data_IF_132700956790
#
_entry.id   IF_132700956790
#
_cell.length_a   1.000
_cell.length_b   1.000
_cell.length_c   1.000
_cell.angle_alpha   90.00
_cell.angle_beta   90.00
_cell.angle_gamma   90.00
#
_symmetry.space_group_name_H-M   'P 1'
#
loop_
_entity.id
_entity.type
_entity.pdbx_description
1 polymer ?
#
# COMPACT_ATOMS: atom_id res chain seq x y z
N UNK A 1 -25.70 -46.24 -50.54
CA UNK A 1 -27.10 -46.18 -51.34
C UNK A 1 -27.66 -45.45 -50.79
N UNK A 2 -28.21 -44.21 -51.60
CA UNK A 2 -29.17 -44.09 -52.20
C UNK A 2 -30.14 -44.55 -51.48
N UNK A 3 -31.04 -43.24 -51.64
CA UNK A 3 -32.02 -41.95 -52.36
C UNK A 3 -32.56 -41.27 -51.49
N UNK A 4 -33.12 -39.63 -51.49
CA UNK A 4 -33.23 -39.10 -52.52
C UNK A 4 -35.19 -38.92 -52.27
N UNK A 5 -35.67 -37.85 -52.30
CA UNK A 5 -36.24 -36.47 -53.21
C UNK A 5 -37.82 -36.96 -52.20
N UNK A 6 -38.30 -35.61 -52.11
CA UNK A 6 -38.82 -34.51 -53.07
C UNK A 6 -40.04 -34.01 -52.78
N UNK A 7 -40.38 -33.01 -52.07
CA UNK A 7 -41.23 -31.65 -53.08
C UNK A 7 -42.50 -31.55 -52.96
N UNK A 8 -43.21 -30.66 -52.68
CA UNK A 8 -43.40 -29.56 -53.22
C UNK A 8 -44.77 -29.31 -52.83
N UNK A 9 -45.13 -27.73 -52.92
CA UNK A 9 -45.98 -26.92 -53.73
C UNK A 9 -47.16 -26.82 -52.98
N UNK A 10 -47.45 -25.07 -53.05
CA UNK A 10 -47.86 -24.21 -53.42
C UNK A 10 -49.96 -24.37 -53.13
N UNK A 11 -50.51 -23.22 -52.59
CA UNK A 11 -51.20 -22.33 -53.46
C UNK A 11 -52.40 -22.04 -52.43
N UNK A 12 -52.03 -20.28 -52.59
CA UNK A 12 -52.71 -19.34 -52.57
C UNK A 12 -54.16 -19.12 -52.38
N UNK A 13 -54.92 -18.35 -51.77
CA UNK A 13 -56.24 -17.38 -52.42
C UNK A 13 -56.73 -16.98 -51.18
N UNK A 14 -56.97 -15.89 -50.43
CA UNK A 14 -57.13 -14.25 -51.15
C UNK A 14 -58.58 -14.15 -50.25
N UNK A 15 -58.76 -13.05 -49.56
CA UNK A 15 -59.67 -12.15 -49.69
C UNK A 15 -60.54 -12.51 -48.07
N UNK A 16 -61.14 -11.40 -47.56
CA UNK A 16 -61.58 -10.62 -47.25
C UNK A 16 -61.46 -9.24 -46.22
N UNK A 17 -61.68 -8.52 -46.21
CA UNK A 17 -61.84 -7.24 -45.23
C UNK A 17 -63.29 -7.29 -44.18
N UNK A 18 -63.25 -6.79 -43.30
CA UNK A 18 -64.43 -6.55 -42.18
C UNK A 18 -63.72 -5.72 -41.30
N UNK A 19 -63.79 -4.12 -41.70
CA UNK A 19 -63.74 -3.85 -40.90
C UNK A 19 -64.18 -3.61 -39.28
N UNK A 20 -63.65 -3.53 -38.30
CA UNK A 20 -63.95 -3.58 -36.94
C UNK A 20 -63.01 -2.49 -35.94
N UNK A 21 -63.96 -1.43 -36.00
CA UNK A 21 -63.50 -0.55 -35.47
C UNK A 21 -63.19 -0.81 -33.75
N UNK A 22 -61.95 -1.06 -33.03
CA UNK A 22 -61.89 -0.91 -31.49
C UNK A 22 -61.25 -0.53 -30.96
N UNK A 23 -61.73 0.64 -29.92
CA UNK A 23 -60.91 2.03 -29.31
C UNK A 23 -59.57 1.38 -28.61
N UNK A 24 -58.64 1.55 -29.03
CA UNK A 24 -57.62 1.52 -27.85
C UNK A 24 -57.88 2.71 -27.18
N UNK A 25 -57.83 2.22 -25.99
CA UNK A 25 -57.68 2.52 -24.11
C UNK A 25 -55.87 2.30 -24.17
N UNK A 26 -55.17 3.59 -25.11
CA UNK A 26 -53.26 3.14 -24.49
C UNK A 26 -53.90 3.35 -22.84
N UNK A 27 -53.29 2.19 -22.34
CA UNK A 27 -52.41 2.67 -21.01
C UNK A 27 -51.42 2.73 -21.07
N UNK A 28 -50.65 3.65 -20.50
CA UNK A 28 -48.87 3.94 -20.56
C UNK A 28 -48.38 2.67 -19.84
N UNK A 29 -47.12 1.97 -20.60
CA UNK A 29 -46.94 0.76 -20.05
C UNK A 29 -45.89 2.07 -19.24
N UNK A 30 -46.00 1.33 -17.98
CA UNK A 30 -44.98 2.12 -17.15
C UNK A 30 -44.18 0.74 -17.40
N UNK A 31 -42.97 1.07 -18.17
CA UNK A 31 -41.65 0.01 -18.19
C UNK A 31 -40.75 0.24 -16.91
N UNK A 32 -41.59 -0.43 -15.92
CA UNK A 32 -40.10 -0.48 -14.55
C UNK A 32 -39.24 -1.22 -15.64
N UNK A 33 -37.93 0.22 -15.84
CA UNK A 33 -36.55 -0.15 -16.05
C UNK A 33 -36.10 -1.19 -14.45
N UNK A 34 -35.67 -2.47 -14.89
CA UNK A 34 -35.32 -3.05 -13.90
C UNK A 34 -33.96 -1.94 -13.71
N UNK A 35 -34.03 -1.27 -12.77
CA UNK A 35 -32.68 -0.67 -12.20
C UNK A 35 -31.16 -1.83 -12.41
N UNK A 36 -30.64 -1.98 -13.60
CA UNK A 36 -29.53 -2.86 -13.35
C UNK A 36 -28.90 -2.25 -12.05
N UNK A 37 -28.36 -3.09 -10.79
CA UNK A 37 -27.70 -3.16 -9.76
C UNK A 37 -26.12 -3.19 -10.08
N UNK A 38 -26.11 -1.69 -10.51
CA UNK A 38 -25.14 -1.14 -10.66
C UNK A 38 -24.57 -0.38 -9.33
N UNK A 39 -24.06 -1.13 -8.03
CA UNK A 39 -24.20 -0.68 -6.97
C UNK A 39 -23.18 0.90 -7.17
N UNK A 40 -24.13 1.51 -6.76
CA UNK A 40 -23.36 3.02 -6.59
C UNK A 40 -22.94 3.14 -5.91
N UNK A 41 -21.16 3.24 -6.53
CA UNK A 41 -20.06 3.31 -5.84
C UNK A 41 -20.19 4.74 -4.91
N UNK A 42 -20.52 4.24 -3.62
CA UNK A 42 -20.89 5.56 -2.92
C UNK A 42 -19.33 6.02 -3.16
N UNK A 43 -19.39 7.71 -3.08
CA UNK A 43 -17.81 8.20 -3.66
C UNK A 43 -17.10 8.44 -2.21
N UNK A 44 -16.04 8.03 -2.24
CA UNK A 44 -15.24 8.42 -1.17
C UNK A 44 -14.87 9.72 -0.74
N UNK A 45 -15.03 10.04 0.59
CA UNK A 45 -14.63 11.67 1.05
C UNK A 45 -13.24 12.21 0.30
N UNK A 46 -13.21 13.40 -0.21
CA UNK A 46 -12.03 13.74 -0.29
C UNK A 46 -11.44 14.41 1.01
N UNK A 47 -10.09 13.93 1.09
CA UNK A 47 -9.20 14.36 2.72
C UNK A 47 -8.20 15.34 1.97
N UNK A 48 -7.89 15.79 2.75
CA UNK A 48 -6.69 16.71 3.24
C UNK A 48 -5.52 16.44 3.91
N UNK A 49 -4.53 16.16 3.08
CA UNK A 49 -3.34 14.96 4.08
C UNK A 49 -2.07 16.48 3.80
N UNK A 50 -1.15 15.66 4.33
CA UNK A 50 0.49 16.55 4.11
C UNK A 50 0.79 16.35 1.94
N UNK A 51 0.63 17.68 1.68
CA UNK A 51 0.93 17.28 0.48
C UNK A 51 0.07 17.34 -0.44
N UNK A 52 -1.14 17.24 -0.18
CA UNK A 52 -2.24 17.47 -1.33
C UNK A 52 -3.63 17.20 -0.61
N UNK A 53 -4.71 16.95 -1.60
CA UNK A 53 -6.01 16.32 -1.26
C UNK A 53 -5.71 14.85 -2.07
N UNK A 54 -6.60 14.09 -1.34
CA UNK A 54 -6.74 12.67 -1.68
C UNK A 54 -8.08 11.94 -1.73
N UNK A 55 -8.26 11.18 -2.45
CA UNK A 55 -9.47 10.45 -2.71
C UNK A 55 -9.40 8.83 -2.57
N UNK A 56 -9.80 8.13 -2.18
CA UNK A 56 -9.32 6.29 -1.97
C UNK A 56 -10.69 5.69 -2.48
N UNK A 57 -10.67 4.36 -2.27
CA UNK A 57 -11.79 3.32 -3.13
C UNK A 57 -12.43 2.71 -1.90
N UNK A 58 -13.48 2.16 -2.10
CA UNK A 58 -13.99 1.23 -1.47
C UNK A 58 -13.49 -0.51 -1.08
N UNK A 59 -13.15 -0.93 -0.28
CA UNK A 59 -12.98 -2.24 -0.17
C UNK A 59 -13.96 -3.06 -0.59
N UNK A 60 -14.07 -4.44 -0.58
CA UNK A 60 -14.87 -5.36 -0.86
C UNK A 60 -15.97 -4.93 0.05
N UNK A 61 -15.97 -5.05 1.48
CA UNK A 61 -16.91 -4.45 2.10
C UNK A 61 -16.47 -2.66 2.37
N UNK A 62 -18.23 -2.77 1.45
CA UNK A 62 -18.79 -1.39 1.29
C UNK A 62 -18.82 -0.20 2.41
N UNK A 63 -18.44 -0.91 3.91
CA UNK A 63 -18.34 -0.04 5.04
C UNK A 63 -17.02 0.48 5.44
N UNK A 64 -15.96 -0.21 4.40
CA UNK A 64 -14.55 0.05 4.99
C UNK A 64 -14.14 0.67 3.22
N UNK A 65 -13.18 2.13 3.94
CA UNK A 65 -12.59 2.64 2.71
C UNK A 65 -11.22 2.31 3.17
N UNK A 66 -10.33 2.11 1.64
CA UNK A 66 -8.74 1.87 1.36
C UNK A 66 -8.42 3.04 0.57
N UNK A 67 -7.38 3.84 1.45
CA UNK A 67 -6.14 5.21 0.58
C UNK A 67 -4.95 3.97 0.68
N UNK A 68 -4.85 3.67 -1.32
CA UNK A 68 -3.43 3.12 -1.42
C UNK A 68 -2.62 4.02 -1.91
N UNK A 69 -1.14 3.82 -1.93
CA UNK A 69 -0.37 4.33 -2.46
C UNK A 69 -0.34 5.89 -2.00
N UNK A 70 -0.24 6.23 -0.62
CA UNK A 70 -0.48 7.64 -0.42
C UNK A 70 1.26 8.24 -0.50
N UNK A 71 1.89 9.09 -1.13
CA UNK A 71 2.80 9.44 -0.30
C UNK A 71 3.08 10.12 1.03
N UNK A 72 4.36 9.52 1.72
CA UNK A 72 4.83 10.38 3.00
C UNK A 72 6.13 10.73 2.57
N UNK A 73 6.47 10.66 2.09
CA UNK A 73 8.11 11.37 1.20
C UNK A 73 8.08 11.29 0.00
N UNK A 74 9.26 12.20 -0.30
CA UNK A 74 10.13 12.81 -1.67
C UNK A 74 10.07 11.45 -1.62
N UNK A 75 9.87 10.84 -3.44
CA UNK A 75 10.89 9.37 -3.73
C UNK A 75 12.34 9.74 -3.99
N UNK A 76 13.00 8.86 -3.49
CA UNK A 76 14.55 8.51 -2.81
C UNK A 76 15.02 8.24 -3.98
N UNK A 77 15.09 9.14 -5.66
CA UNK A 77 15.86 8.88 -6.26
C UNK A 77 16.62 9.88 -7.11
N UNK A 78 17.73 9.55 -7.66
CA UNK A 78 18.77 10.54 -8.22
C UNK A 78 19.22 11.25 -6.47
N UNK A 79 19.51 12.57 -6.41
CA UNK A 79 20.07 13.01 -5.59
C UNK A 79 19.93 12.83 -4.16
N UNK A 80 18.36 12.27 -4.03
CA UNK A 80 17.69 11.71 -2.58
C UNK A 80 18.11 10.22 -2.44
N UNK A 81 18.82 9.53 -3.33
CA UNK A 81 18.93 8.07 -3.09
C UNK A 81 20.32 8.70 -1.72
N UNK A 82 19.97 7.47 -0.72
CA UNK A 82 20.94 7.41 0.15
C UNK A 82 20.93 9.10 0.93
N UNK A 83 20.13 9.62 0.86
CA UNK A 83 19.47 10.51 1.85
C UNK A 83 18.39 10.04 2.91
N UNK A 84 18.37 11.05 3.92
CA UNK A 84 16.97 11.09 4.65
C UNK A 84 16.07 11.69 3.64
N UNK A 85 14.85 11.04 4.33
CA UNK A 85 13.73 10.79 3.66
C UNK A 85 13.41 12.55 3.78
N UNK A 86 12.90 13.11 2.52
CA UNK A 86 12.70 15.00 2.20
C UNK A 86 10.71 14.80 2.42
N UNK A 87 10.42 16.30 2.56
CA UNK A 87 9.27 16.01 2.57
C UNK A 87 8.56 15.90 1.43
N UNK A 88 7.75 15.43 1.20
CA UNK A 88 6.98 15.22 -0.25
C UNK A 88 6.58 16.27 -0.84
N UNK A 89 6.57 16.35 -1.95
CA UNK A 89 5.95 17.63 -3.06
C UNK A 89 4.31 17.63 -3.15
N UNK A 90 4.53 19.46 -2.41
CA UNK A 90 2.99 19.29 -3.02
C UNK A 90 2.24 18.66 -4.37
N UNK A 91 0.92 18.51 -4.51
CA UNK A 91 0.37 18.33 -5.59
C UNK A 91 -1.13 18.95 -6.19
N UNK A 92 -1.48 19.43 -7.06
CA UNK A 92 -2.51 20.21 -7.22
C UNK A 92 -3.77 19.23 -7.35
N UNK A 93 -4.91 19.89 -7.33
CA UNK A 93 -6.27 18.89 -7.64
C UNK A 93 -6.49 17.30 -6.58
N UNK A 94 -6.90 16.56 -7.09
CA UNK A 94 -7.01 14.83 -5.77
C UNK A 94 -6.31 14.03 -6.63
N UNK A 95 -5.71 13.47 -5.91
CA UNK A 95 -4.93 12.31 -6.07
C UNK A 95 -5.90 11.01 -5.31
N UNK A 96 -6.10 10.11 -6.65
CA UNK A 96 -6.73 9.07 -6.80
C UNK A 96 -6.00 8.36 -5.83
N UNK A 97 -5.88 7.34 -5.00
CA UNK A 97 -5.29 6.66 -3.86
C UNK A 97 -6.50 5.54 -4.03
N UNK A 98 -6.35 4.62 -5.32
CA UNK A 98 -7.41 3.44 -5.19
C UNK A 98 -6.43 2.25 -5.78
N UNK A 99 -4.88 2.31 -6.03
CA UNK A 99 -4.18 1.20 -6.22
C UNK A 99 -3.03 1.65 -5.52
N UNK A 100 -2.36 0.18 -5.17
CA UNK A 100 -0.99 0.39 -4.60
C UNK A 100 0.11 1.05 -5.47
N UNK A 101 0.99 1.70 -4.67
CA UNK A 101 2.53 1.93 -5.09
C UNK A 101 3.27 0.80 -5.87
N UNK A 102 4.40 0.86 -6.25
CA UNK A 102 5.60 -0.10 -6.20
C UNK A 102 6.24 -0.29 -4.77
N UNK A 103 6.50 -1.37 -4.82
CA UNK A 103 7.30 -1.93 -3.67
C UNK A 103 8.82 -1.56 -3.90
N UNK A 104 9.48 -1.56 -2.98
CA UNK A 104 10.72 -1.31 -2.63
C UNK A 104 11.73 -2.22 -3.50
N UNK A 105 12.78 -1.96 -4.13
CA UNK A 105 13.86 -2.44 -4.79
C UNK A 105 13.84 -3.45 -4.02
N UNK A 106 14.10 -4.82 -4.77
CA UNK A 106 14.22 -5.91 -3.55
C UNK A 106 14.78 -7.31 -4.78
N UNK A 107 15.37 -8.21 -4.50
CA UNK A 107 15.59 -9.32 -5.62
C UNK A 107 14.36 -10.03 -6.00
N UNK A 108 14.07 -10.47 -6.80
CA UNK A 108 13.17 -11.80 -7.35
C UNK A 108 12.78 -12.82 -6.40
N UNK A 109 11.86 -12.92 -6.25
CA UNK A 109 10.97 -13.99 -5.28
C UNK A 109 11.32 -14.92 -5.73
N UNK A 110 11.89 -16.08 -4.96
CA UNK A 110 12.04 -17.79 -5.46
C UNK A 110 10.68 -18.14 -5.19
N UNK A 111 9.81 -18.21 -6.30
CA UNK A 111 8.42 -18.79 -6.27
C UNK A 111 8.17 -20.14 -6.23
N UNK A 112 9.10 -20.99 -5.71
CA UNK A 112 9.68 -22.34 -5.71
C UNK A 112 9.83 -22.60 -3.93
N UNK A 113 10.19 -21.16 -3.37
CA UNK A 113 10.15 -21.17 -2.25
C UNK A 113 8.93 -21.49 -1.19
N UNK A 114 8.56 -22.02 -0.24
CA UNK A 114 7.55 -22.24 0.64
C UNK A 114 6.84 -20.88 0.77
N UNK A 115 7.60 -19.36 1.01
CA UNK A 115 6.96 -18.17 1.23
C UNK A 115 6.30 -17.96 0.01
N UNK A 116 7.42 -18.27 -1.47
CA UNK A 116 6.68 -17.71 -2.67
C UNK A 116 5.74 -18.54 -2.90
N UNK A 117 5.34 -19.49 -2.55
CA UNK A 117 3.97 -20.57 -2.92
C UNK A 117 3.19 -20.18 -2.22
N UNK A 118 2.96 -19.71 -0.71
CA UNK A 118 2.00 -19.73 0.31
C UNK A 118 1.67 -18.40 0.45
N UNK A 119 2.29 -16.73 0.23
CA UNK A 119 2.13 -15.47 0.48
C UNK A 119 2.18 -15.09 -0.37
N UNK A 120 2.07 -15.56 -2.37
CA UNK A 120 2.06 -14.76 -2.91
C UNK A 120 1.75 -15.38 -4.03
N UNK A 121 0.97 -14.08 -5.01
CA UNK A 121 0.17 -14.62 -6.36
C UNK A 121 1.19 -13.72 -7.46
N UNK A 122 1.82 -14.91 -8.41
CA UNK A 122 2.82 -14.13 -9.31
C UNK A 122 2.00 -12.72 -9.95
N UNK A 123 0.34 -13.15 -10.26
CA UNK A 123 0.40 -12.27 -11.41
C UNK A 123 -0.21 -10.52 -10.41
N UNK A 124 -0.04 -10.42 -9.27
CA UNK A 124 -0.19 -9.53 -8.35
C UNK A 124 1.23 -8.96 -7.78
N UNK A 125 1.96 -9.74 -8.40
CA UNK A 125 3.30 -8.84 -7.57
C UNK A 125 3.66 -7.71 -8.23
N UNK A 126 3.80 -6.30 -6.98
CA UNK A 126 4.16 -5.32 -7.33
C UNK A 126 5.75 -5.19 -8.05
N UNK A 127 5.16 -3.84 -9.35
CA UNK A 127 6.47 -3.08 -9.65
C UNK A 127 7.54 -3.23 -8.64
N UNK A 128 9.02 -3.25 -8.72
CA UNK A 128 10.10 -2.61 -7.63
C UNK A 128 10.93 -1.39 -8.52
N UNK A 129 10.80 -0.19 -7.14
CA UNK A 129 11.21 0.74 -7.52
C UNK A 129 11.62 1.24 -6.11
N UNK A 130 12.73 2.31 -6.57
CA UNK A 130 13.61 3.27 -6.12
C UNK A 130 12.05 4.34 -5.15
N UNK A 131 11.33 4.53 -5.86
CA UNK A 131 10.21 5.60 -5.90
C UNK A 131 9.22 4.35 -4.78
N UNK A 132 9.38 4.04 -3.35
CA UNK A 132 8.75 3.46 -2.67
C UNK A 132 8.08 3.77 -1.27
N UNK A 133 8.05 4.94 -1.30
CA UNK A 133 8.35 5.70 -0.20
C UNK A 133 6.57 5.93 0.65
N UNK A 134 5.65 4.98 -0.19
CA UNK A 134 4.20 4.97 0.14
C UNK A 134 3.64 4.25 1.49
N UNK A 135 2.64 4.92 1.97
CA UNK A 135 1.67 3.99 3.13
C UNK A 135 -0.02 3.56 2.22
N UNK A 136 -0.51 3.01 2.87
CA UNK A 136 -1.51 2.68 2.90
C UNK A 136 -2.71 2.52 4.11
N UNK A 137 -3.72 2.98 3.98
CA UNK A 137 -4.76 3.27 5.47
C UNK A 137 -6.29 2.45 5.04
N UNK A 138 -6.73 1.57 5.94
CA UNK A 138 -7.77 0.95 5.90
C UNK A 138 -8.70 1.53 7.16
N UNK A 139 -9.79 2.36 7.08
CA UNK A 139 -10.31 3.05 8.02
C UNK A 139 -11.94 2.75 7.40
N UNK A 140 -13.00 2.73 8.42
CA UNK A 140 -14.67 2.58 8.81
C UNK A 140 -15.00 3.37 8.05
N UNK A 141 -16.07 3.71 7.00
CA UNK A 141 -16.29 4.37 5.92
C UNK A 141 -16.80 5.86 6.89
N UNK A 142 -17.64 5.10 8.30
CA UNK A 142 -18.45 6.02 8.64
C UNK A 142 -16.98 7.04 9.42
N UNK A 143 -16.17 6.99 9.75
CA UNK A 143 -15.11 7.84 10.39
C UNK A 143 -13.85 8.84 9.00
N UNK A 144 -14.05 8.16 8.08
CA UNK A 144 -13.32 8.71 6.96
C UNK A 144 -14.00 10.34 6.65
N UNK A 145 -13.28 11.66 7.01
CA UNK A 145 -13.74 12.86 7.11
C UNK A 145 -14.30 13.02 8.67
N UNK A 146 -14.32 12.08 9.70
CA UNK A 146 -14.74 12.56 10.99
C UNK A 146 -13.78 12.51 11.87
N UNK A 147 -12.76 13.43 12.28
CA UNK A 147 -11.84 14.28 12.91
C UNK A 147 -12.22 13.71 14.31
N UNK A 148 -13.36 13.80 14.62
CA UNK A 148 -13.44 13.23 16.26
C UNK A 148 -14.00 11.75 16.56
N UNK A 149 -13.49 11.04 15.61
CA UNK A 149 -14.04 9.87 15.73
C UNK A 149 -13.21 8.90 16.34
N UNK A 150 -11.97 9.52 16.74
CA UNK A 150 -10.85 8.92 17.60
C UNK A 150 -10.47 7.00 17.86
N UNK A 151 -10.38 6.84 16.80
CA UNK A 151 -10.50 5.56 16.33
C UNK A 151 -8.97 5.00 17.15
N UNK A 152 -8.84 3.75 17.07
CA UNK A 152 -7.06 3.36 17.22
C UNK A 152 -6.88 3.38 16.22
N UNK A 153 -5.66 2.78 16.15
CA UNK A 153 -4.78 3.33 14.83
C UNK A 153 -3.60 1.83 14.97
N UNK A 154 -3.14 1.31 14.34
CA UNK A 154 -2.14 0.59 14.17
C UNK A 154 -1.25 0.69 12.94
N UNK A 155 -0.01 1.00 12.93
CA UNK A 155 0.95 0.83 11.66
C UNK A 155 1.53 -0.21 12.02
N UNK A 156 1.56 -0.94 10.63
CA UNK A 156 2.63 -2.11 10.69
C UNK A 156 3.87 -1.86 9.71
N UNK A 157 4.91 -2.43 10.22
CA UNK A 157 5.73 -2.70 9.49
C UNK A 157 6.53 -3.94 8.88
N UNK A 158 6.53 -4.10 8.12
CA UNK A 158 6.76 -5.35 7.37
C UNK A 158 7.95 -6.13 7.70
N UNK A 159 8.24 -7.68 7.40
CA UNK A 159 9.43 -8.34 7.93
C UNK A 159 10.40 -8.40 6.83
N UNK A 160 10.97 -9.55 6.60
CA UNK A 160 11.52 -9.84 5.32
C UNK A 160 13.02 -9.40 5.61
N UNK A 161 14.04 -9.18 6.50
CA UNK A 161 15.32 -9.56 6.95
C UNK A 161 16.23 -8.15 6.12
N UNK A 162 14.94 -7.04 6.39
CA UNK A 162 15.49 -5.63 5.39
C UNK A 162 15.62 -5.73 4.16
N UNK A 163 15.58 -6.64 3.57
CA UNK A 163 16.06 -7.48 1.92
C UNK A 163 14.30 -7.42 1.23
N UNK A 164 13.72 -7.58 1.75
CA UNK A 164 12.03 -7.82 0.84
C UNK A 164 11.38 -7.78 1.57
N UNK A 165 10.13 -7.62 1.42
CA UNK A 165 8.75 -7.22 1.79
C UNK A 165 7.74 -6.31 1.18
N UNK A 166 6.71 -6.02 1.56
CA UNK A 166 5.98 -5.20 1.33
C UNK A 166 4.72 -4.62 2.32
N UNK A 167 3.99 -3.55 2.43
CA UNK A 167 3.01 -2.65 3.27
C UNK A 167 1.68 -3.76 2.66
N UNK A 168 1.91 -4.06 1.65
CA UNK A 168 0.12 -4.51 1.29
C UNK A 168 0.69 -6.24 0.68
N UNK A 169 1.24 -7.22 1.53
CA UNK A 169 1.35 -8.78 1.59
C UNK A 169 -0.01 -8.71 1.85
N UNK A 170 -0.93 -10.17 1.28
CA UNK A 170 -2.15 -10.62 1.38
C UNK A 170 -2.60 -10.55 2.76
N UNK A 171 -1.71 -11.14 3.33
CA UNK A 171 -1.78 -11.28 5.19
C UNK A 171 -1.77 -9.77 5.60
N UNK A 172 -1.67 -8.65 4.66
CA UNK A 172 -1.66 -7.02 5.51
C UNK A 172 -3.20 -6.58 4.91
N UNK A 173 -4.26 -7.28 4.57
CA UNK A 173 -5.57 -6.59 4.50
C UNK A 173 -6.27 -5.63 5.60
N UNK A 174 -6.62 -4.81 5.69
CA UNK A 174 -7.00 -3.87 6.58
C UNK A 174 -8.93 -4.26 6.90
N UNK A 175 -9.13 -4.86 6.13
CA UNK A 175 -10.60 -4.60 6.10
C UNK A 175 -10.99 -5.43 7.35
N UNK A 176 -10.86 -6.67 7.84
CA UNK A 176 -10.72 -7.24 9.00
C UNK A 176 -10.85 -6.04 10.00
N UNK A 177 -9.78 -4.91 9.72
CA UNK A 177 -8.97 -4.14 11.28
C UNK A 177 -10.02 -3.19 11.42
N UNK A 178 -10.13 -2.58 10.21
CA UNK A 178 -11.20 -1.53 9.84
C UNK A 178 -13.16 -1.98 10.39
N UNK A 179 -13.42 -2.99 10.04
CA UNK A 179 -14.74 -3.49 10.60
C UNK A 179 -15.26 -4.12 11.91
N UNK A 180 -13.85 -3.66 12.45
CA UNK A 180 -13.50 -3.28 14.12
C UNK A 180 -13.64 -2.33 14.80
N UNK A 181 -13.67 -1.49 13.93
CA UNK A 181 -13.51 0.44 14.34
C UNK A 181 -11.93 0.65 14.94
N UNK A 182 -10.49 0.01 13.95
CA UNK A 182 -9.18 0.18 14.07
C UNK A 182 -9.10 0.29 12.83
N UNK A 183 -8.07 1.60 12.75
CA UNK A 183 -7.34 1.73 11.50
C UNK A 183 -6.32 1.47 11.76
N UNK A 184 -6.06 0.37 10.42
CA UNK A 184 -4.76 0.13 9.97
C UNK A 184 -4.04 0.94 8.39
N UNK A 185 -2.69 1.03 9.17
CA UNK A 185 -1.97 1.67 8.37
C UNK A 185 -0.37 1.03 8.01
N UNK A 186 -0.38 1.00 6.94
CA UNK A 186 0.84 -0.05 6.12
C UNK A 186 1.95 0.50 5.43
N UNK A 187 2.96 0.51 6.00
CA UNK A 187 4.17 1.10 5.12
C UNK A 187 5.01 0.21 4.00
N UNK A 188 5.49 0.64 3.25
CA UNK A 188 7.14 0.40 2.79
C UNK A 188 8.21 1.44 2.91
N UNK A 189 8.93 1.13 2.67
CA UNK A 189 10.57 1.90 3.45
C UNK A 189 11.83 0.78 2.43
N UNK A 190 12.54 2.01 2.65
CA UNK A 190 13.87 1.55 1.32
C UNK A 190 14.44 0.09 2.18
N UNK A 191 14.82 -0.99 1.14
CA UNK A 191 15.28 -2.16 1.85
C UNK A 191 17.04 -2.05 1.40
N UNK A 192 17.96 -3.22 1.35
CA UNK A 192 18.70 -3.61 1.11
C UNK A 192 20.02 -2.44 1.35
N UNK A 193 20.73 -2.20 0.10
CA UNK A 193 22.03 -1.58 -0.19
C UNK A 193 21.26 -0.20 -0.12
N UNK A 194 19.82 0.33 -0.90
CA UNK A 194 19.10 1.42 -0.92
C UNK A 194 18.33 2.11 0.68
N UNK A 195 18.55 1.23 1.40
CA UNK A 195 17.75 1.49 2.81
C UNK A 195 18.76 1.26 3.63
N UNK A 196 20.28 0.46 4.06
CA UNK A 196 20.97 0.28 4.71
C UNK A 196 22.47 0.83 4.19
N UNK A 197 22.98 0.88 3.25
CA UNK A 197 24.10 1.24 2.65
C UNK A 197 24.83 2.28 3.51
N UNK A 198 26.14 1.67 4.63
CA UNK A 198 26.77 2.33 5.25
C UNK A 198 28.18 2.68 4.19
N UNK A 199 28.74 3.84 4.14
CA UNK A 199 29.68 4.20 3.00
C UNK A 199 30.59 5.34 4.19
N UNK A 200 31.84 5.71 4.31
CA UNK A 200 32.26 6.71 4.31
C UNK A 200 32.17 8.11 3.40
N UNK A 201 32.16 8.44 2.34
CA UNK A 201 31.62 9.22 1.74
C UNK A 201 29.80 9.37 1.73
N UNK A 202 29.21 8.65 1.97
CA UNK A 202 27.99 8.90 2.15
C UNK A 202 27.63 9.58 3.80
N UNK A 203 28.70 9.10 4.86
CA UNK A 203 28.86 9.54 6.29
C UNK A 203 29.25 11.13 5.86
N UNK A 204 30.40 11.52 5.60
CA UNK A 204 31.05 12.22 5.21
C UNK A 204 30.21 13.90 4.73
N UNK A 205 28.91 13.08 4.02
CA UNK A 205 28.21 14.28 3.55
C UNK A 205 27.11 15.30 4.36
N UNK A 206 27.08 14.27 6.20
CA UNK A 206 25.96 14.89 7.11
C UNK A 206 26.62 15.28 8.25
N UNK A 207 26.58 16.20 8.84
CA UNK A 207 26.87 16.62 9.96
C UNK A 207 27.10 15.87 11.08
N UNK A 208 26.27 14.56 11.61
CA UNK A 208 26.47 13.50 12.27
C UNK A 208 27.47 12.46 11.89
N UNK A 209 27.93 12.75 10.31
CA UNK A 209 29.20 11.47 10.11
C UNK A 209 28.67 10.36 10.09
N UNK A 210 27.19 10.23 9.88
CA UNK A 210 26.90 8.90 9.75
C UNK A 210 25.84 8.32 8.56
N UNK A 211 26.12 7.03 8.52
CA UNK A 211 24.93 6.22 7.31
C UNK A 211 24.74 5.06 7.83
N UNK A 212 23.57 4.42 6.87
CA UNK A 212 23.24 2.96 6.56
C UNK A 212 21.71 2.89 7.42
N UNK A 213 20.97 3.78 8.18
CA UNK A 213 19.87 3.59 8.55
C UNK A 213 18.68 4.55 7.71
N UNK A 214 18.68 4.52 6.41
CA UNK A 214 18.14 5.07 5.92
C UNK A 214 16.39 4.79 5.88
N UNK A 215 16.75 3.13 5.87
CA UNK A 215 15.30 2.45 5.88
C UNK A 215 14.63 2.89 7.32
N UNK A 216 15.33 3.11 8.50
CA UNK A 216 14.67 3.37 9.49
C UNK A 216 14.44 4.46 10.09
N UNK A 217 14.61 5.61 8.63
CA UNK A 217 14.39 7.60 8.87
C UNK A 217 12.91 7.14 8.01
N UNK A 218 13.08 6.14 6.87
CA UNK A 218 11.70 5.97 6.35
C UNK A 218 10.33 5.92 7.70
N UNK A 219 10.61 4.71 8.15
CA UNK A 219 9.83 4.48 8.95
C UNK A 219 9.33 5.51 10.22
N UNK A 220 10.38 6.47 10.51
CA UNK A 220 10.26 7.25 11.39
C UNK A 220 9.04 8.43 10.57
N UNK A 221 9.72 8.74 9.42
CA UNK A 221 9.01 9.97 8.20
C UNK A 221 7.39 9.24 8.44
N UNK A 222 7.28 8.31 8.20
CA UNK A 222 5.94 7.52 7.93
C UNK A 222 4.86 7.60 9.28
N UNK A 223 5.90 7.33 10.55
CA UNK A 223 5.26 7.30 11.69
C UNK A 223 4.73 8.74 11.74
N UNK A 224 5.53 9.67 11.56
CA UNK A 224 5.42 11.52 11.61
C UNK A 224 4.13 11.97 10.78
N UNK A 225 4.35 10.80 9.45
CA UNK A 225 2.77 11.67 8.67
C UNK A 225 1.81 10.93 9.20
N UNK A 226 1.93 9.82 9.97
CA UNK A 226 0.15 9.14 10.53
C UNK A 226 0.27 9.75 11.60
N UNK A 227 1.00 10.28 12.47
CA UNK A 227 1.00 11.66 13.77
C UNK A 227 0.21 12.87 13.43
N UNK A 228 0.12 13.11 12.08
CA UNK A 228 0.43 14.49 11.34
C UNK A 228 -1.06 14.58 10.74
N UNK A 229 -1.59 13.14 10.24
CA UNK A 229 -2.43 12.96 9.15
C UNK A 229 -3.96 12.10 9.83
N UNK A 230 -3.74 11.32 10.86
CA UNK A 230 -4.76 10.07 10.69
C UNK A 230 -6.09 10.44 11.30
N UNK A 231 -6.09 11.72 12.01
CA UNK A 231 -7.02 12.62 12.41
C UNK A 231 -7.85 12.87 11.18
N UNK A 232 -7.66 13.18 9.51
CA UNK A 232 -8.60 13.18 8.59
C UNK A 232 -9.25 11.62 8.08
N UNK A 233 -8.92 10.64 8.39
CA UNK A 233 -9.35 9.29 8.55
C UNK A 233 -9.87 8.60 9.70
N UNK A 234 -10.29 9.85 10.77
CA UNK A 234 -11.11 9.29 11.72
C UNK A 234 -9.97 9.01 13.09
N UNK A 235 -8.54 8.67 12.69
CA UNK A 235 -8.14 7.98 13.99
C UNK A 235 -7.58 9.30 15.07
N UNK A 236 -7.32 8.65 15.92
CA UNK A 236 -6.81 9.33 16.91
C UNK A 236 -4.59 8.88 16.88
N UNK A 237 -3.86 10.69 16.54
CA UNK A 237 -3.19 10.63 16.69
C UNK A 237 -2.14 10.36 17.88
N UNK A 238 -2.86 10.26 19.23
CA UNK A 238 -2.19 9.82 20.38
C UNK A 238 -2.56 8.56 20.56
N UNK A 239 -3.27 7.47 20.10
CA UNK A 239 -3.50 6.36 20.40
C UNK A 239 -3.08 5.68 18.86
N UNK A 240 -1.51 5.52 19.04
CA UNK A 240 -1.34 4.85 17.30
C UNK A 240 -0.10 4.05 18.49
N UNK A 241 -0.72 2.43 17.92
CA UNK A 241 0.49 1.60 18.55
C UNK A 241 1.04 0.81 16.63
N UNK A 242 2.41 1.17 16.88
CA UNK A 242 3.37 0.17 15.94
C UNK A 242 3.32 -1.00 16.37
N UNK A 243 3.26 -1.63 14.37
CA UNK A 243 3.23 -3.19 14.92
C UNK A 243 4.30 -4.00 14.18
N UNK A 244 5.15 -4.78 14.16
CA UNK A 244 5.68 -5.69 12.91
C UNK A 244 6.29 -6.83 13.65
N UNK A 245 6.71 -7.59 12.24
CA UNK A 245 6.79 -9.36 12.37
C UNK A 245 8.36 -9.41 12.19
N UNK A 246 9.48 -10.27 12.57
CA UNK A 246 10.52 -10.23 11.99
C UNK A 246 11.44 -9.09 12.43
N UNK A 247 11.87 -8.64 10.42
CA UNK A 247 12.37 -7.56 10.91
C UNK A 247 11.68 -6.44 11.01
N UNK A 248 10.62 -6.83 10.89
CA UNK A 248 9.51 -4.95 11.18
C UNK A 248 9.44 -5.17 12.60
N UNK A 249 9.62 -6.22 13.50
CA UNK A 249 9.37 -6.54 14.86
C UNK A 249 10.79 -5.36 15.69
N UNK A 250 11.65 -6.03 14.65
CA UNK A 250 12.75 -5.13 15.01
C UNK A 250 13.28 -3.79 14.95
N UNK A 251 12.37 -3.20 14.00
CA UNK A 251 12.49 -1.79 13.64
C UNK A 251 11.86 -1.23 14.96
N UNK A 252 10.42 -2.08 15.30
CA UNK A 252 9.09 -1.54 16.15
C UNK A 252 10.83 -1.39 17.54
N UNK A 253 11.00 -2.04 17.62
CA UNK A 253 12.36 -2.08 18.85
C UNK A 253 12.98 -0.34 18.75
N UNK A 254 13.48 -0.22 17.67
CA UNK A 254 14.24 0.59 17.06
C UNK A 254 13.51 1.97 17.74
N UNK A 255 12.94 2.12 16.50
CA UNK A 255 11.05 3.14 16.86
C UNK A 255 10.81 3.53 18.55
N UNK A 256 10.63 2.53 19.25
CA UNK A 256 10.05 2.49 20.47
C UNK A 256 11.88 3.18 21.78
N UNK A 257 12.35 2.82 21.38
CA UNK A 257 13.93 3.25 22.18
C UNK A 257 14.55 4.40 21.51
N UNK A 258 14.29 4.78 19.82
CA UNK A 258 14.87 6.31 19.45
C UNK A 258 14.14 7.31 19.90
N UNK A 259 15.04 8.54 20.35
CA UNK A 259 14.95 10.06 21.14
C UNK A 259 13.92 10.19 19.75
N UNK A 260 14.17 10.13 18.38
CA UNK A 260 13.49 10.83 17.37
C UNK A 260 12.00 10.22 17.41
N UNK A 261 11.44 9.06 18.11
CA UNK A 261 10.01 8.80 18.26
C UNK A 261 9.66 9.01 19.38
N UNK A 262 9.99 10.06 20.72
CA UNK A 262 9.76 10.20 22.02
C UNK A 262 8.16 11.13 21.35
N UNK A 263 7.21 10.44 22.12
CA UNK A 263 5.85 11.27 22.44
C UNK A 263 4.57 10.49 20.94
N UNK A 264 5.33 9.80 20.00
CA UNK A 264 4.82 9.43 19.13
C UNK A 264 4.04 8.04 19.09
N UNK A 265 4.46 7.42 19.60
CA UNK A 265 4.05 6.03 20.13
C UNK A 265 3.08 6.08 21.14
N UNK A 266 1.81 5.49 20.91
CA UNK A 266 1.40 4.94 22.46
C UNK A 266 1.65 3.10 23.11
N UNK A 267 1.81 2.69 22.01
CA UNK A 267 1.92 1.02 22.23
C UNK A 267 2.43 0.44 21.00
N UNK A 268 2.96 -0.63 21.67
CA UNK A 268 3.98 -1.53 20.41
C UNK A 268 3.73 -3.15 20.32
N UNK A 269 3.71 -3.84 19.49
CA UNK A 269 3.53 -5.27 19.07
C UNK A 269 4.48 -5.62 18.50
N UNK A 270 5.20 -6.17 19.19
CA UNK A 270 6.75 -7.15 18.47
C UNK A 270 6.32 -8.63 18.39
N UNK A 271 6.20 -8.88 16.94
CA UNK A 271 5.83 -9.89 16.71
C UNK A 271 7.05 -10.93 16.07
N UNK A 272 7.37 -12.04 16.98
CA UNK A 272 8.70 -12.98 16.40
C UNK A 272 9.96 -12.06 15.85
N UNK A 273 10.63 -10.77 16.67
CA UNK A 273 11.66 -9.83 16.68
C UNK A 273 12.80 -10.17 17.34
N UNK A 274 13.01 -11.34 18.19
CA UNK A 274 13.66 -11.72 19.25
C UNK A 274 13.76 -10.63 20.34
N UNK A 275 14.60 -11.34 21.35
CA UNK A 275 14.12 -10.69 22.90
C UNK A 275 15.16 -9.72 23.36
N UNK A 276 15.91 -9.36 24.22
CA UNK A 276 17.19 -8.50 24.50
C UNK A 276 18.08 -8.80 24.06
N UNK A 277 18.14 -9.58 23.42
CA UNK A 277 19.64 -10.49 22.88
C UNK A 277 19.75 -9.91 21.23
N UNK A 278 21.08 -10.55 20.80
CA UNK A 278 21.47 -10.09 19.52
C UNK A 278 20.25 -10.73 18.35
N UNK A 279 19.72 -9.86 17.59
CA UNK A 279 19.22 -11.04 16.65
C UNK A 279 20.12 -10.24 15.25
N UNK A 280 20.37 -9.50 15.43
CA UNK A 280 21.50 -8.97 14.27
C UNK A 280 22.73 -8.53 14.83
N UNK A 281 24.06 -9.19 14.65
CA UNK A 281 25.33 -8.47 15.21
C UNK A 281 25.36 -7.00 16.12
N UNK A 282 25.55 -7.45 17.25
CA UNK A 282 25.47 -6.06 18.30
C UNK A 282 27.15 -5.25 17.58
N UNK A 283 27.80 -6.29 17.10
CA UNK A 283 29.44 -6.00 16.50
C UNK A 283 28.87 -5.21 15.63
N UNK A 284 28.18 -4.63 14.88
CA UNK A 284 28.32 -3.89 13.64
C UNK A 284 28.29 -2.31 14.14
N UNK A 285 29.45 -2.54 14.52
CA UNK A 285 30.33 -0.48 14.53
C UNK A 285 30.04 0.06 12.97
N UNK A 286 30.17 1.51 13.16
CA UNK A 286 30.05 2.12 11.89
C UNK A 286 31.35 1.86 11.07
N UNK A 287 32.69 1.78 11.40
CA UNK A 287 33.92 1.15 11.00
C UNK A 287 33.55 -0.15 9.90
N UNK A 288 32.90 -0.96 10.51
CA UNK A 288 33.11 -2.70 10.32
C UNK A 288 31.83 -2.31 8.92
N UNK A 289 30.91 -1.87 9.18
CA UNK A 289 29.72 -1.38 8.18
C UNK A 289 30.21 -1.03 7.21
N UNK A 290 31.19 0.78 7.04
CA UNK A 290 31.28 1.15 6.18
C UNK A 290 32.86 0.54 5.01
N UNK A 291 33.56 -0.34 5.74
CA UNK A 291 34.18 -1.22 5.12
C UNK A 291 33.67 -2.21 4.60
N UNK A 292 32.68 -2.62 4.84
CA UNK A 292 31.66 -3.53 3.68
C UNK A 292 31.19 -2.96 2.87
N UNK A 293 30.99 -1.83 2.44
CA UNK A 293 30.14 -1.07 2.20
C UNK A 293 30.91 -0.79 1.11
N UNK A 294 32.85 -0.34 1.31
CA UNK A 294 33.53 -0.21 0.24
C UNK A 294 33.61 -1.34 0.11
N UNK A 295 34.00 -2.21 0.52
CA UNK A 295 34.24 -4.01 -0.62
C UNK A 295 33.18 -3.61 -1.67
N UNK A 296 31.68 -3.74 -1.37
CA UNK A 296 30.65 -3.74 -2.14
C UNK A 296 30.80 -3.28 -3.17
N UNK A 297 31.38 -1.80 -3.11
CA UNK A 297 31.49 -1.03 -4.34
C UNK A 297 32.72 -1.12 -5.20
N UNK A 298 33.69 -1.65 -4.59
CA UNK A 298 34.80 -1.95 -5.44
C UNK A 298 34.00 -3.53 -6.12
N UNK A 299 33.74 -4.23 -5.78
CA UNK A 299 32.97 -5.38 -6.33
C UNK A 299 31.95 -5.03 -7.55
N UNK A 300 31.17 -3.75 -7.37
CA UNK A 300 30.24 -3.39 -8.37
C UNK A 300 31.35 -2.46 -9.70
N UNK A 301 32.22 -1.94 -9.10
CA UNK A 301 33.32 -1.16 -10.36
C UNK A 301 33.81 -2.45 -11.26
N UNK A 302 34.51 -3.46 -10.26
CA UNK A 302 35.47 -4.47 -11.13
C UNK A 302 34.31 -5.29 -12.17
N UNK A 303 32.74 -5.28 -11.82
CA UNK A 303 31.82 -6.26 -12.60
C UNK A 303 32.02 -5.13 -13.90
N UNK A 304 31.96 -4.01 -13.74
CA UNK A 304 31.47 -2.99 -15.26
C UNK A 304 32.55 -2.80 -16.02
N UNK A 305 34.28 -3.20 -15.22
CA UNK A 305 35.00 -3.34 -16.40
C UNK A 305 35.77 -4.54 -16.87
N UNK A 306 34.42 -5.69 -16.65
CA UNK A 306 34.52 -7.00 -17.69
C UNK A 306 33.53 -6.98 -18.78
#
# INVERSE_FOLDING_TARGET
MKKKFLSSNLLNRTVSKAVMMLLLITRPAFTVEAATNESIKLATPVLKVTGGKISGCSGEDSHVLIYKGIPYAAAPIGDLRWKRPQPVKAWQGTRHCNTFSAMAFQRERDMKSFYGKEFHDPQSEPQRSEDCLYLNVWTPRSAAGNTKAKLPVVMWIHGGAYMSGFGFEKEMDGEAWAKRGVILVTINYRLNVFGFLAHPALSAENKERLSGNYGLYDQIAALQWVVNNIAQFGGDPKNITVAGQSAGAGSVKNLVTSPLCKGLISKAIIQSGGGMGEFISTEANKDKLEALGMQMMDQLQRSEER
#
